data_IF_592745393782
#
_entry.id   IF_592745393782
#
_cell.length_a   1.000
_cell.length_b   1.000
_cell.length_c   1.000
_cell.angle_alpha   90.00
_cell.angle_beta   90.00
_cell.angle_gamma   90.00
#
_symmetry.space_group_name_H-M   'P 1'
#
loop_
_entity.id
_entity.type
_entity.pdbx_description
1 polymer ?
#
# COMPACT_ATOMS: atom_id res chain seq x y z
N UNK A 1 18.43 4.51 -13.48
CA UNK A 1 17.15 4.86 -14.10
C UNK A 1 16.48 4.88 -12.66
N UNK A 2 15.83 6.24 -12.86
CA UNK A 2 14.95 6.30 -11.51
C UNK A 2 13.73 5.65 -11.57
N UNK A 3 13.34 4.69 -10.92
CA UNK A 3 11.92 4.31 -10.67
C UNK A 3 10.98 4.79 -10.32
N UNK A 4 8.96 4.79 -10.60
CA UNK A 4 8.59 5.19 -10.58
C UNK A 4 7.97 5.29 -9.26
N UNK A 5 8.96 5.40 -8.45
CA UNK A 5 8.94 5.08 -6.52
C UNK A 5 7.98 5.41 -5.76
N UNK A 6 6.44 5.33 -5.85
CA UNK A 6 5.33 5.50 -4.88
C UNK A 6 4.85 5.01 -4.92
N UNK A 7 3.52 4.85 -5.93
CA UNK A 7 2.45 3.40 -5.82
C UNK A 7 3.15 2.06 -5.43
N UNK A 8 4.04 1.75 -6.25
CA UNK A 8 4.82 0.67 -6.34
C UNK A 8 5.39 0.23 -5.19
N UNK A 9 5.91 1.22 -4.69
CA UNK A 9 6.35 1.44 -2.68
C UNK A 9 5.18 0.59 -2.13
N UNK A 10 4.10 1.25 -2.14
CA UNK A 10 3.45 0.98 -1.80
C UNK A 10 2.68 -0.16 -1.82
N UNK A 11 2.79 -0.59 -2.77
CA UNK A 11 2.45 -2.21 -2.99
C UNK A 11 3.53 -3.13 -2.78
N UNK A 12 4.48 -3.11 -3.19
CA UNK A 12 5.56 -3.77 -2.65
C UNK A 12 5.79 -4.10 -0.65
N UNK A 13 5.11 -3.08 -0.37
CA UNK A 13 5.21 -3.36 1.21
C UNK A 13 3.99 -4.40 1.70
N UNK A 14 2.99 -3.74 0.83
CA UNK A 14 2.10 -5.06 1.14
C UNK A 14 2.54 -6.71 0.79
N UNK A 15 3.02 -6.81 -0.53
CA UNK A 15 3.77 -8.02 -0.94
C UNK A 15 4.68 -8.88 0.11
N UNK A 16 5.66 -7.57 0.72
CA UNK A 16 6.62 -8.00 1.33
C UNK A 16 6.11 -8.71 3.05
N UNK A 17 5.00 -7.80 3.55
CA UNK A 17 4.13 -8.61 4.18
C UNK A 17 3.34 -9.63 4.52
N UNK A 18 2.93 -9.73 2.89
CA UNK A 18 1.97 -11.58 2.75
C UNK A 18 3.61 -12.54 3.04
N UNK A 19 4.68 -12.14 2.43
CA UNK A 19 5.96 -13.05 2.21
C UNK A 19 5.90 -13.07 3.48
N UNK A 20 6.73 -12.44 4.18
CA UNK A 20 7.07 -12.47 6.31
C UNK A 20 6.00 -13.28 6.73
N UNK A 21 4.85 -12.77 6.27
CA UNK A 21 3.74 -13.48 7.26
C UNK A 21 3.22 -14.89 6.80
N UNK A 22 4.02 -15.07 5.73
CA UNK A 22 3.19 -16.65 4.91
C UNK A 22 1.88 -16.95 4.78
N UNK A 23 1.52 -14.99 4.82
CA UNK A 23 -0.41 -15.29 4.58
C UNK A 23 -0.66 -14.74 3.64
N UNK A 24 -1.77 -15.37 3.48
CA UNK A 24 -2.44 -14.92 1.94
C UNK A 24 -3.46 -13.37 2.09
N UNK A 25 -3.31 -12.42 1.08
CA UNK A 25 -3.81 -11.69 0.76
C UNK A 25 -5.02 -11.38 1.65
N UNK A 26 -5.95 -12.47 2.34
CA UNK A 26 -6.73 -12.10 3.25
C UNK A 26 -6.80 -11.31 4.41
N UNK A 27 -5.32 -11.96 4.55
CA UNK A 27 -5.48 -11.85 6.47
C UNK A 27 -3.95 -10.44 6.14
N UNK A 28 -3.70 -9.73 5.34
CA UNK A 28 -2.72 -8.83 5.15
C UNK A 28 -3.69 -7.63 5.28
N UNK A 29 -3.94 -6.68 6.40
CA UNK A 29 -4.28 -5.36 6.02
C UNK A 29 -3.74 -4.65 7.21
N UNK A 30 -3.23 -3.27 5.97
CA UNK A 30 -2.59 -2.55 6.42
C UNK A 30 -2.77 -1.04 6.55
N UNK A 31 -2.37 -0.04 7.32
CA UNK A 31 -2.62 1.09 7.45
C UNK A 31 -1.55 1.99 6.65
N UNK A 32 -1.77 2.98 6.06
CA UNK A 32 -1.27 3.84 5.46
C UNK A 32 -1.13 4.81 6.16
N UNK A 33 -0.33 4.81 6.88
CA UNK A 33 0.12 5.43 8.46
C UNK A 33 1.97 6.04 8.25
N UNK A 34 2.39 6.38 9.66
CA UNK A 34 3.81 7.29 9.73
C UNK A 34 4.86 5.53 9.64
N UNK A 35 4.19 4.67 10.23
CA UNK A 35 5.13 3.44 10.16
C UNK A 35 5.09 2.91 8.99
N UNK A 36 4.41 3.02 7.86
CA UNK A 36 4.36 2.87 6.35
C UNK A 36 5.57 3.60 5.75
N UNK A 37 5.12 4.82 6.33
CA UNK A 37 6.00 6.01 5.51
C UNK A 37 7.21 5.77 5.73
N UNK A 38 7.35 5.77 6.98
CA UNK A 38 8.86 5.67 7.76
C UNK A 38 9.73 4.26 6.86
N UNK A 39 9.19 3.26 6.66
CA UNK A 39 9.61 1.95 6.03
C UNK A 39 10.02 2.06 4.14
N UNK A 40 8.50 3.06 4.08
CA UNK A 40 9.40 3.53 2.89
C UNK A 40 10.53 4.45 2.54
N UNK A 41 10.19 5.39 3.50
CA UNK A 41 11.86 6.39 3.68
C UNK A 41 13.05 5.52 3.20
N UNK A 42 12.72 4.38 4.58
CA UNK A 42 14.15 3.77 4.79
C UNK A 42 15.04 2.88 4.09
N UNK A 43 13.67 2.57 3.13
CA UNK A 43 14.30 1.63 2.19
C UNK A 43 14.73 1.99 0.88
N UNK A 44 13.91 3.76 0.55
CA UNK A 44 14.26 4.37 -1.16
C UNK A 44 15.37 5.38 -0.55
N UNK A 45 15.68 5.51 0.92
CA UNK A 45 16.09 6.91 1.02
C UNK A 45 15.94 8.04 0.90
N UNK A 46 14.46 7.69 0.68
CA UNK A 46 13.35 9.29 -0.12
C UNK A 46 13.32 9.96 1.33
N UNK A 47 11.93 11.19 1.18
CA UNK A 47 11.90 11.88 2.20
C UNK A 47 10.59 12.28 1.71
N UNK A 48 9.67 11.00 1.32
CA UNK A 48 8.58 11.10 1.34
C UNK A 48 7.89 11.26 2.83
N UNK A 49 6.56 12.57 2.79
CA UNK A 49 5.68 12.88 3.48
C UNK A 49 4.61 12.05 3.81
N UNK A 50 3.42 11.74 4.71
CA UNK A 50 2.32 10.96 4.60
C UNK A 50 0.88 11.86 3.41
N UNK A 51 1.00 13.08 3.55
CA UNK A 51 0.48 13.95 2.60
C UNK A 51 0.69 12.85 0.95
N UNK A 52 1.98 13.17 0.74
CA UNK A 52 2.20 12.38 -0.55
C UNK A 52 1.69 10.83 -0.36
N UNK A 53 2.03 10.51 0.39
CA UNK A 53 2.05 9.11 0.99
C UNK A 53 0.56 8.40 0.32
N UNK A 54 -0.76 9.55 1.37
CA UNK A 54 -2.26 9.06 1.10
C UNK A 54 -2.34 9.56 -0.50
N UNK A 55 -1.93 10.70 -1.44
CA UNK A 55 -1.51 10.92 -2.62
C UNK A 55 -1.73 9.40 -3.50
N UNK A 56 -0.70 8.78 -3.36
CA UNK A 56 -0.25 7.69 -3.86
C UNK A 56 -1.16 6.15 -3.38
N UNK A 57 -1.55 6.52 -2.18
CA UNK A 57 -2.74 5.11 -1.59
C UNK A 57 -4.14 5.56 -2.57
N UNK A 58 -4.34 7.14 -2.60
CA UNK A 58 -5.17 7.46 -3.60
C UNK A 58 -5.42 7.10 -5.07
N UNK A 59 -4.07 7.12 -5.03
CA UNK A 59 -3.96 6.68 -6.92
C UNK A 59 -4.50 4.82 -6.94
N UNK A 60 -4.04 4.04 -5.97
CA UNK A 60 -4.14 3.06 -5.41
C UNK A 60 -5.44 2.48 -5.23
N UNK A 61 -6.28 3.04 -4.81
CA UNK A 61 -7.42 2.99 -4.45
C UNK A 61 -8.20 3.33 -5.87
N UNK A 62 -8.28 4.28 -6.27
CA UNK A 62 -8.52 4.70 -8.04
C UNK A 62 -8.69 4.03 -8.47
N UNK A 63 -7.72 3.09 -8.84
CA UNK A 63 -7.04 2.08 -10.06
C UNK A 63 -7.60 0.67 -9.62
N UNK A 64 -7.98 0.59 -8.41
CA UNK A 64 -8.51 -0.47 -7.59
C UNK A 64 -7.30 -1.89 -7.38
N UNK A 65 -6.55 -1.42 -6.90
CA UNK A 65 -5.29 -2.00 -6.44
C UNK A 65 -5.29 -2.11 -5.20
N UNK A 66 -5.65 -0.90 -3.98
CA UNK A 66 -6.11 -1.41 -2.90
C UNK A 66 -7.99 -1.64 -2.81
N UNK A 67 -7.94 -2.36 -2.03
CA UNK A 67 -9.78 -2.55 -1.39
C UNK A 67 -9.64 -1.70 0.54
N UNK A 68 -10.65 -1.56 0.94
CA UNK A 68 -11.39 -1.08 2.02
C UNK A 68 -11.63 -2.55 2.17
N UNK A 69 -11.26 -3.62 3.42
CA UNK A 69 -11.49 -4.85 4.03
C UNK A 69 -12.63 -4.30 4.86
N UNK A 70 -13.19 -2.91 5.50
CA UNK A 70 -13.77 -2.75 6.66
C UNK A 70 -14.63 -1.38 6.30
N UNK A 71 -15.78 -1.28 6.57
CA UNK A 71 -16.30 -0.14 6.57
C UNK A 71 -16.31 0.58 7.87
N UNK A 72 -16.45 1.84 7.53
CA UNK A 72 -16.09 2.74 9.17
C UNK A 72 -15.07 2.75 9.67
N UNK A 73 -13.69 2.56 9.17
CA UNK A 73 -12.64 2.43 10.04
C UNK A 73 -11.41 3.60 9.47
N UNK A 74 -12.06 4.32 8.66
CA UNK A 74 -11.03 5.28 7.81
C UNK A 74 -10.57 5.31 6.70
N UNK A 75 -10.53 6.16 6.12
CA UNK A 75 -9.69 5.95 4.29
C UNK A 75 -9.01 5.56 3.93
N UNK A 76 -7.32 5.05 5.16
CA UNK A 76 -5.93 4.72 5.29
C UNK A 76 -6.10 3.64 5.91
N UNK A 77 -7.11 3.02 6.36
CA UNK A 77 -7.54 2.03 7.80
C UNK A 77 -7.46 0.79 7.23
N UNK A 78 -6.84 -0.36 7.64
CA UNK A 78 -7.38 -1.70 7.11
C UNK A 78 -7.08 -2.16 5.84
N UNK A 79 -6.40 -1.47 4.54
CA UNK A 79 -6.86 -1.38 3.23
C UNK A 79 -5.67 -3.26 2.85
N UNK A 80 -6.24 -3.47 1.85
CA UNK A 80 -5.91 -5.07 1.41
C UNK A 80 -5.48 -4.78 -0.28
N UNK A 81 -4.44 -5.76 -0.62
CA UNK A 81 -4.29 -5.36 -2.37
C UNK A 81 -5.62 -6.16 -2.79
N UNK A 82 -6.24 -5.79 -3.72
CA UNK A 82 -6.93 -6.23 -4.32
C UNK A 82 -6.86 -7.75 -5.26
N UNK A 83 -7.69 -8.39 -5.75
CA UNK A 83 -7.53 -9.57 -6.94
C UNK A 83 -7.83 -9.35 -7.82
N UNK A 84 -8.15 -8.02 -8.31
CA UNK A 84 -8.70 -8.04 -9.66
C UNK A 84 -7.63 -8.57 -10.97
N UNK A 85 -8.27 -9.28 -11.72
CA UNK A 85 -7.11 -9.89 -12.72
C UNK A 85 -6.83 -8.92 -13.76
N UNK A 86 -5.73 -8.24 -13.77
CA UNK A 86 -5.71 -7.42 -15.05
C UNK A 86 -7.20 -7.44 -15.98
N UNK A 87 -7.90 -6.60 -16.41
CA UNK A 87 -8.61 -7.04 -17.66
C UNK A 87 -7.65 -7.05 -18.74
N UNK A 88 -7.89 -8.14 -19.30
CA UNK A 88 -7.87 -9.01 -20.64
C UNK A 88 -8.38 -7.70 -21.69
#
# INVERSE_FOLDING_TARGET
MKRNESEVDILSTFVEEMESRGGNRISIRLDIDESMLERINKRNGSKLDLEQLHKYADRCLANEWLEHTLMCVGKYVQLSITTVPFPQ
#
